data_IF_233883761208
#
_entry.id   IF_233883761208
#
_cell.length_a   1.000
_cell.length_b   1.000
_cell.length_c   1.000
_cell.angle_alpha   90.00
_cell.angle_beta   90.00
_cell.angle_gamma   90.00
#
_symmetry.space_group_name_H-M   'P 1'
#
loop_
_entity.id
_entity.type
_entity.pdbx_description
1 polymer ?
#
# COMPACT_ATOMS: atom_id res chain seq x y z
N UNK A 1 -38.50 33.16 12.14
CA UNK A 1 -39.01 31.50 12.35
C UNK A 1 -38.71 30.62 11.30
N UNK A 2 -38.78 30.96 10.06
CA UNK A 2 -38.32 29.92 9.22
C UNK A 2 -37.20 29.67 8.51
N UNK A 3 -35.92 30.75 9.19
CA UNK A 3 -35.03 30.98 9.32
C UNK A 3 -33.82 29.86 9.74
N UNK A 4 -34.33 29.41 11.16
CA UNK A 4 -32.89 28.54 11.90
C UNK A 4 -33.53 26.80 11.63
N UNK A 5 -34.73 26.85 11.12
CA UNK A 5 -34.98 25.76 10.71
C UNK A 5 -33.96 24.91 9.22
N UNK A 6 -33.63 25.69 8.05
CA UNK A 6 -32.68 25.58 7.49
C UNK A 6 -31.41 25.85 7.82
N UNK A 7 -30.79 26.32 8.96
CA UNK A 7 -29.22 25.91 9.74
C UNK A 7 -29.17 24.50 9.99
N UNK A 8 -30.49 24.17 10.64
CA UNK A 8 -30.50 22.35 11.57
C UNK A 8 -30.31 21.67 10.21
N UNK A 9 -31.06 21.82 9.20
CA UNK A 9 -31.35 20.86 7.99
C UNK A 9 -29.50 20.74 7.17
N UNK A 10 -29.34 22.07 6.94
CA UNK A 10 -27.64 22.17 6.33
C UNK A 10 -26.76 21.41 7.62
N UNK A 11 -26.82 21.72 9.13
CA UNK A 11 -25.73 21.13 9.61
C UNK A 11 -26.51 19.46 9.60
N UNK A 12 -27.10 18.77 9.61
CA UNK A 12 -27.63 17.60 9.72
C UNK A 12 -27.21 16.42 8.19
N UNK A 13 -26.98 17.46 7.27
CA UNK A 13 -26.64 17.41 5.72
C UNK A 13 -24.54 17.06 5.96
N UNK A 14 -24.13 18.31 6.53
CA UNK A 14 -22.57 18.05 7.12
C UNK A 14 -21.98 16.83 7.79
N UNK A 15 -23.15 16.46 8.77
CA UNK A 15 -23.02 15.27 9.70
C UNK A 15 -23.09 13.73 9.42
N UNK A 16 -24.28 13.73 7.91
CA UNK A 16 -24.79 12.52 7.59
C UNK A 16 -24.24 12.30 6.05
N UNK A 17 -23.13 12.60 5.90
CA UNK A 17 -22.34 12.25 4.62
C UNK A 17 -21.66 10.67 5.54
N UNK A 18 -22.58 9.70 4.68
CA UNK A 18 -22.34 8.22 4.95
C UNK A 18 -21.15 8.00 4.73
N UNK A 19 -20.36 7.73 5.45
CA UNK A 19 -18.74 6.69 5.14
C UNK A 19 -19.87 5.76 4.09
N UNK A 20 -19.67 6.21 2.94
CA UNK A 20 -19.82 4.88 1.89
C UNK A 20 -18.63 4.05 1.88
N UNK A 21 -19.54 2.98 2.44
CA UNK A 21 -19.22 1.49 2.76
C UNK A 21 -18.62 1.02 1.41
N UNK A 22 -17.69 1.13 0.85
CA UNK A 22 -17.04 0.07 0.30
C UNK A 22 -16.36 -0.81 1.50
N UNK A 23 -16.88 -1.80 1.50
CA UNK A 23 -17.12 -2.07 2.83
C UNK A 23 -16.04 -2.84 3.51
N UNK A 24 -15.40 -2.14 4.35
CA UNK A 24 -14.12 -2.81 5.33
C UNK A 24 -14.27 -4.01 5.70
N UNK A 25 -14.53 -5.27 5.25
CA UNK A 25 -14.59 -6.94 6.12
C UNK A 25 -13.44 -6.15 7.17
N UNK A 26 -13.68 -5.48 8.08
CA UNK A 26 -12.34 -5.72 9.18
C UNK A 26 -12.76 -7.18 9.87
N UNK A 27 -12.77 -8.37 9.28
CA UNK A 27 -12.23 -10.04 9.50
C UNK A 27 -11.65 -10.20 8.52
N UNK A 28 -10.83 -9.50 7.42
CA UNK A 28 -9.80 -10.67 6.59
C UNK A 28 -8.77 -10.92 7.82
N UNK A 29 -8.86 -11.68 8.60
CA UNK A 29 -7.65 -12.27 8.77
C UNK A 29 -7.29 -13.59 7.60
N UNK A 30 -6.33 -12.15 6.58
CA UNK A 30 -5.96 -13.32 5.61
C UNK A 30 -4.79 -13.69 6.49
N UNK A 31 -5.39 -14.60 6.59
CA UNK A 31 -4.15 -16.14 7.82
C UNK A 31 -3.01 -16.01 6.79
N UNK A 32 -2.12 -16.16 6.95
CA UNK A 32 -0.79 -16.02 6.46
C UNK A 32 -0.94 -16.80 5.30
N UNK A 33 -0.83 -16.41 3.52
CA UNK A 33 -1.48 -17.12 2.65
C UNK A 33 0.03 -17.53 2.41
N UNK A 34 1.04 -17.75 3.27
CA UNK A 34 2.70 -18.53 2.94
C UNK A 34 2.26 -19.77 4.00
N UNK A 35 2.58 -20.84 3.89
CA UNK A 35 2.43 -22.02 4.18
C UNK A 35 4.10 -22.30 4.86
N UNK A 36 3.28 -21.86 6.47
CA UNK A 36 4.55 -22.66 7.59
C UNK A 36 5.07 -20.78 7.55
N UNK A 37 4.74 -19.79 7.02
CA UNK A 37 5.25 -18.74 7.00
C UNK A 37 4.88 -18.10 8.21
N UNK A 38 5.97 -16.30 8.60
CA UNK A 38 5.62 -16.21 9.58
C UNK A 38 6.36 -14.37 9.29
N UNK A 39 5.32 -13.72 9.84
CA UNK A 39 5.51 -12.21 9.47
C UNK A 39 7.05 -11.12 10.21
N UNK A 40 7.73 -11.27 9.20
CA UNK A 40 9.38 -10.92 9.37
C UNK A 40 9.37 -9.55 10.30
N UNK A 41 10.18 -9.84 11.51
CA UNK A 41 10.33 -8.70 12.46
C UNK A 41 10.63 -7.39 11.50
N UNK A 42 10.04 -5.89 11.91
CA UNK A 42 10.97 -4.89 11.18
C UNK A 42 12.22 -4.52 11.38
N UNK A 43 13.12 -4.73 10.50
CA UNK A 43 14.66 -4.78 10.10
C UNK A 43 15.38 -5.70 9.97
N UNK A 44 14.69 -6.82 10.14
CA UNK A 44 15.34 -8.28 10.12
C UNK A 44 16.10 -8.65 9.20
N UNK A 45 15.71 -7.70 7.70
CA UNK A 45 15.93 -8.25 6.62
C UNK A 45 16.20 -6.62 5.75
N UNK A 46 16.91 -6.38 6.30
CA UNK A 46 17.59 -4.64 5.77
C UNK A 46 17.85 -4.43 4.30
N UNK A 47 18.02 -5.34 3.51
CA UNK A 47 18.41 -5.49 2.34
C UNK A 47 17.54 -5.79 1.11
N UNK A 48 16.25 -6.31 1.82
CA UNK A 48 14.89 -6.32 0.56
C UNK A 48 14.89 -5.30 0.68
N UNK A 49 14.62 -5.15 -1.02
CA UNK A 49 14.00 -3.35 -1.52
C UNK A 49 12.55 -4.80 -2.72
N UNK A 50 12.07 -3.65 -3.36
CA UNK A 50 10.69 -3.69 -3.45
C UNK A 50 11.09 -2.93 -5.10
N UNK A 51 10.87 -3.70 -6.18
CA UNK A 51 10.81 -2.85 -7.65
C UNK A 51 9.49 -2.26 -8.06
N UNK A 52 9.67 -1.72 -8.76
CA UNK A 52 8.06 -0.47 -8.69
C UNK A 52 8.15 0.16 -10.73
N UNK A 53 7.41 0.19 -11.31
CA UNK A 53 7.55 0.76 -12.64
C UNK A 53 7.40 2.36 -12.46
N UNK A 54 7.09 2.42 -10.59
CA UNK A 54 6.99 4.13 -11.25
C UNK A 54 7.03 4.11 -9.35
N UNK A 55 7.38 5.70 -8.67
CA UNK A 55 7.42 5.16 -7.56
C UNK A 55 5.93 5.26 -6.68
N UNK A 56 4.55 5.69 -6.81
CA UNK A 56 3.70 5.83 -6.40
C UNK A 56 2.98 4.12 -6.77
N UNK A 57 3.73 3.45 -8.05
CA UNK A 57 3.62 2.08 -7.96
C UNK A 57 3.56 0.53 -7.21
N UNK A 58 2.70 -0.14 -7.69
CA UNK A 58 2.10 -1.26 -6.96
C UNK A 58 4.13 -2.33 -7.52
N UNK A 59 4.13 -3.16 -6.45
CA UNK A 59 5.18 -3.76 -6.09
C UNK A 59 5.14 -5.38 -7.28
N UNK A 60 6.37 -4.59 -7.94
CA UNK A 60 6.04 -6.33 -9.64
C UNK A 60 7.65 -7.09 -9.05
N UNK A 61 8.45 -6.85 -8.82
CA UNK A 61 9.58 -7.40 -8.49
C UNK A 61 10.09 -7.27 -7.11
N UNK A 62 11.38 -8.19 -6.56
CA UNK A 62 11.77 -8.07 -5.52
C UNK A 62 13.68 -7.55 -5.88
N UNK A 63 14.25 -7.25 -4.85
CA UNK A 63 15.80 -7.20 -5.13
C UNK A 63 16.46 -7.41 -3.91
N UNK A 64 17.96 -7.40 -3.63
CA UNK A 64 18.57 -7.30 -2.54
C UNK A 64 19.72 -6.72 -2.64
N UNK A 65 19.70 -5.68 -1.63
CA UNK A 65 21.00 -4.82 -1.41
C UNK A 65 22.38 -5.27 -1.02
N UNK A 66 23.22 -5.58 -2.25
CA UNK A 66 24.77 -6.16 -2.14
C UNK A 66 25.84 -5.59 -1.89
N UNK A 67 25.73 -4.01 -1.67
CA UNK A 67 26.52 -2.90 -1.75
C UNK A 67 25.41 -1.20 -1.48
N UNK A 68 26.30 -0.28 -1.03
CA UNK A 68 25.30 0.98 -0.52
C UNK A 68 24.39 1.72 -1.92
N UNK A 69 24.68 1.15 -3.36
CA UNK A 69 24.21 1.93 -4.18
C UNK A 69 23.55 0.49 -5.31
N UNK A 70 24.07 -0.47 -5.19
CA UNK A 70 23.67 -1.76 -5.54
C UNK A 70 22.89 -2.96 -5.63
N UNK A 71 21.90 -2.76 -6.29
CA UNK A 71 20.56 -3.93 -6.05
C UNK A 71 21.11 -4.86 -7.19
N UNK A 72 20.66 -6.40 -6.53
CA UNK A 72 20.30 -7.75 -7.09
C UNK A 72 19.07 -7.82 -7.44
N UNK A 73 19.10 -8.80 -8.71
CA UNK A 73 17.81 -8.92 -9.08
C UNK A 73 17.51 -9.46 -10.54
N UNK A 74 16.39 -9.92 -10.77
CA UNK A 74 16.14 -10.99 -11.74
C UNK A 74 16.56 -10.57 -13.07
N UNK A 75 16.82 -10.80 -13.96
CA UNK A 75 17.36 -9.85 -15.26
C UNK A 75 15.48 -9.64 -16.38
N UNK A 76 14.63 -10.24 -15.78
CA UNK A 76 13.60 -10.34 -16.42
C UNK A 76 12.52 -9.24 -15.84
N UNK A 77 12.82 -8.67 -14.33
CA UNK A 77 12.26 -7.75 -14.12
C UNK A 77 12.72 -6.24 -14.34
N UNK A 78 13.67 -5.86 -15.19
CA UNK A 78 14.28 -4.85 -15.90
C UNK A 78 13.92 -4.80 -17.21
N UNK A 79 12.93 -4.00 -17.38
CA UNK A 79 12.36 -4.37 -18.35
C UNK A 79 13.19 -2.93 -19.43
N UNK A 80 13.86 -3.95 -20.27
CA UNK A 80 14.81 -3.12 -22.01
C UNK A 80 15.85 -2.48 -20.94
N UNK A 81 16.45 -3.38 -19.88
CA UNK A 81 17.94 -2.69 -19.04
C UNK A 81 17.63 -1.46 -18.46
N UNK A 82 16.08 -1.02 -18.25
CA UNK A 82 15.97 0.05 -17.34
C UNK A 82 14.87 0.13 -16.03
N UNK A 83 16.24 0.20 -14.88
CA UNK A 83 15.62 0.17 -13.39
C UNK A 83 14.18 0.68 -13.08
N UNK A 84 13.49 0.41 -12.70
CA UNK A 84 12.16 0.83 -12.33
C UNK A 84 13.01 1.74 -10.94
N UNK A 85 11.48 2.11 -10.23
CA UNK A 85 11.54 2.71 -8.93
C UNK A 85 12.10 1.56 -7.94
N UNK A 86 13.16 2.08 -7.51
CA UNK A 86 13.73 0.92 -6.19
C UNK A 86 13.44 1.62 -4.60
N UNK A 87 12.32 0.91 -4.16
CA UNK A 87 11.76 1.55 -2.83
C UNK A 87 12.04 0.53 -1.34
#
# INVERSE_FOLDING_TARGET
MKLFVAIAAVAATIFAQDFNSTGVSENQEQGIRVVGGEEAPVGQYTWTVNLRSTAGGYSLCGGTLIAPDYVLTAAHCVANGKPGFVA
#
